data_IF_253015507040
#
_entry.id   IF_253015507040
#
_cell.length_a   1.000
_cell.length_b   1.000
_cell.length_c   1.000
_cell.angle_alpha   90.00
_cell.angle_beta   90.00
_cell.angle_gamma   90.00
#
_symmetry.space_group_name_H-M   'P 1'
#
loop_
_entity.id
_entity.type
_entity.pdbx_description
1 polymer ?
#
# COMPACT_ATOMS: atom_id res chain seq x y z
N UNK A 1 13.78 22.29 -21.71
CA UNK A 1 12.76 22.63 -22.28
C UNK A 1 12.12 20.97 -22.45
N UNK A 2 10.80 20.81 -21.93
CA UNK A 2 10.77 19.63 -22.19
C UNK A 2 9.84 19.18 -23.68
N UNK A 3 9.90 18.22 -24.21
CA UNK A 3 9.79 17.99 -25.66
C UNK A 3 7.91 18.42 -25.87
N UNK A 4 7.67 19.02 -26.84
CA UNK A 4 6.09 19.36 -26.84
C UNK A 4 5.25 17.97 -26.78
N UNK A 5 5.59 17.11 -27.67
CA UNK A 5 5.14 15.59 -27.51
C UNK A 5 5.03 14.65 -25.80
N UNK A 6 5.78 15.33 -25.16
CA UNK A 6 6.00 15.17 -23.51
C UNK A 6 5.25 15.63 -22.77
N UNK A 7 4.52 17.20 -23.15
CA UNK A 7 3.88 18.13 -22.37
C UNK A 7 2.43 17.49 -22.87
N UNK A 8 2.06 17.01 -24.20
CA UNK A 8 0.77 16.76 -24.49
C UNK A 8 0.32 14.90 -24.08
N UNK A 9 1.18 14.58 -23.52
CA UNK A 9 1.21 13.48 -22.90
C UNK A 9 0.57 13.38 -21.67
N UNK A 10 1.72 14.26 -21.04
CA UNK A 10 1.18 14.90 -19.23
C UNK A 10 -0.36 15.37 -19.60
N UNK A 11 -0.45 16.02 -20.37
CA UNK A 11 -1.69 16.42 -20.46
C UNK A 11 -3.10 15.74 -20.98
N UNK A 12 -2.52 15.17 -21.12
CA UNK A 12 -3.93 13.45 -21.70
C UNK A 12 -3.91 12.71 -19.75
N UNK A 13 -3.00 13.27 -19.37
CA UNK A 13 -3.08 12.04 -18.28
C UNK A 13 -3.71 12.94 -16.77
N UNK A 14 -4.30 13.91 -17.63
CA UNK A 14 -5.11 14.99 -16.08
C UNK A 14 -6.35 13.92 -16.18
N UNK A 15 -6.60 13.56 -15.15
CA UNK A 15 -8.40 13.19 -14.86
C UNK A 15 -9.43 13.91 -14.97
N UNK A 16 -10.43 13.90 -15.69
CA UNK A 16 -11.36 14.62 -16.01
C UNK A 16 -12.15 14.92 -14.80
N UNK A 17 -12.29 16.23 -14.56
CA UNK A 17 -12.62 16.77 -12.97
C UNK A 17 -14.29 16.39 -13.03
N UNK A 18 -14.82 16.18 -14.43
CA UNK A 18 -16.73 15.89 -14.82
C UNK A 18 -17.12 14.72 -14.25
N UNK A 19 -16.22 13.54 -13.00
CA UNK A 19 -16.71 12.21 -12.81
C UNK A 19 -17.13 12.17 -11.84
N UNK A 20 -18.27 11.93 -11.11
CA UNK A 20 -18.06 11.76 -9.70
C UNK A 20 -17.43 10.74 -9.01
N UNK A 21 -16.00 10.56 -8.27
CA UNK A 21 -15.17 9.91 -8.06
C UNK A 21 -15.87 8.91 -7.47
N UNK A 22 -15.83 7.66 -8.22
CA UNK A 22 -16.72 6.55 -7.41
C UNK A 22 -15.40 6.23 -6.24
N UNK A 23 -15.06 6.06 -5.05
CA UNK A 23 -13.99 6.39 -4.51
C UNK A 23 -14.54 5.51 -2.74
N UNK A 24 -13.85 4.71 -2.32
CA UNK A 24 -14.59 4.46 -0.62
C UNK A 24 -13.69 4.82 -0.27
N UNK A 25 -13.82 6.10 1.09
CA UNK A 25 -13.33 6.96 1.97
C UNK A 25 -13.25 5.76 4.00
N UNK A 26 -11.67 5.48 3.93
CA UNK A 26 -11.78 4.97 4.93
C UNK A 26 -12.08 5.77 6.39
N UNK A 27 -12.94 5.11 7.26
CA UNK A 27 -13.33 5.35 8.42
C UNK A 27 -12.92 4.78 9.62
N UNK A 28 -11.62 4.96 9.64
CA UNK A 28 -10.70 4.92 11.06
C UNK A 28 -11.59 4.95 12.25
N UNK A 29 -11.74 4.48 13.35
CA UNK A 29 -12.20 5.19 14.65
C UNK A 29 -11.44 6.08 15.16
N UNK A 30 -12.45 6.96 16.46
CA UNK A 30 -12.05 7.88 16.61
C UNK A 30 -10.27 8.26 17.30
N UNK A 31 -9.63 6.90 17.60
CA UNK A 31 -8.41 7.07 18.42
C UNK A 31 -7.16 7.00 17.42
N UNK A 32 -7.82 6.80 16.06
CA UNK A 32 -6.92 6.76 14.84
C UNK A 32 -7.48 8.84 14.38
N UNK A 33 -8.66 9.11 14.34
CA UNK A 33 -9.22 10.56 13.84
C UNK A 33 -8.41 11.42 14.95
N UNK A 34 -7.92 11.58 15.76
CA UNK A 34 -8.00 12.56 16.81
C UNK A 34 -6.20 13.03 16.85
N UNK A 35 -5.06 12.80 15.84
CA UNK A 35 -4.38 13.55 16.20
C UNK A 35 -3.37 13.85 14.64
N UNK A 36 -3.39 14.86 13.85
CA UNK A 36 -2.47 15.18 13.09
C UNK A 36 -1.82 14.10 11.98
N UNK A 37 -2.61 13.43 11.82
CA UNK A 37 -1.88 12.00 11.04
C UNK A 37 -2.65 11.89 9.57
N UNK A 38 -3.50 12.09 9.11
CA UNK A 38 -4.23 12.25 7.59
C UNK A 38 -3.44 13.63 6.95
N UNK A 39 -3.26 14.76 7.72
CA UNK A 39 -2.90 16.13 7.20
C UNK A 39 -1.64 15.79 6.40
N UNK A 40 -0.85 14.89 6.52
CA UNK A 40 -0.11 14.47 5.45
C UNK A 40 0.58 13.76 4.62
N UNK A 41 -1.27 13.49 3.74
CA UNK A 41 -1.06 13.02 2.89
C UNK A 41 -0.17 13.98 1.68
N UNK A 42 0.63 12.73 0.88
CA UNK A 42 1.56 14.05 -0.04
C UNK A 42 0.60 15.21 -0.92
N UNK A 43 1.15 16.11 -1.72
CA UNK A 43 0.20 16.39 -2.67
C UNK A 43 0.01 15.30 -3.85
N UNK A 44 1.18 15.14 -4.27
CA UNK A 44 1.63 13.65 -5.52
C UNK A 44 1.31 12.37 -5.12
N UNK A 45 0.84 11.48 -5.73
CA UNK A 45 1.45 9.77 -5.13
C UNK A 45 1.50 9.37 -6.69
N UNK A 46 2.24 8.26 -6.88
CA UNK A 46 2.63 7.50 -7.80
C UNK A 46 2.48 6.02 -7.46
N UNK A 47 2.07 5.72 -8.47
CA UNK A 47 1.72 4.06 -8.53
C UNK A 47 2.18 3.78 -10.46
N UNK A 48 3.16 2.43 -9.96
CA UNK A 48 4.03 1.85 -11.04
C UNK A 48 2.35 0.63 -11.29
N UNK A 49 2.52 0.23 -12.39
CA UNK A 49 1.26 -0.90 -13.13
C UNK A 49 1.97 -1.45 -14.30
N UNK A 50 1.43 -2.64 -14.51
CA UNK A 50 1.76 -3.61 -15.39
C UNK A 50 -0.10 -4.63 -15.87
N UNK A 51 -0.12 -4.95 -17.24
CA UNK A 51 -1.30 -5.79 -17.32
C UNK A 51 -1.13 -6.86 -16.49
N UNK A 52 0.13 -7.42 -15.54
CA UNK A 52 -0.07 -8.37 -14.21
C UNK A 52 -0.16 -8.22 -13.32
N UNK A 53 -0.32 -6.61 -12.96
CA UNK A 53 -0.96 -6.06 -11.54
C UNK A 53 -2.39 -6.69 -11.28
N UNK A 54 -2.62 -6.83 -9.74
CA UNK A 54 -3.75 -7.88 -9.36
C UNK A 54 -5.43 -6.39 -9.18
N UNK A 55 -4.74 -5.32 -9.39
CA UNK A 55 -6.05 -4.08 -9.94
C UNK A 55 -5.48 -3.60 -10.96
N UNK A 56 -6.60 -2.70 -11.47
CA UNK A 56 -6.46 -2.24 -13.02
C UNK A 56 -6.51 -0.61 -12.88
N UNK A 57 -5.74 -0.27 -14.05
CA UNK A 57 -5.76 0.78 -14.00
C UNK A 57 -5.37 1.73 -15.30
N UNK A 58 -6.44 2.37 -15.68
CA UNK A 58 -6.58 2.96 -17.29
C UNK A 58 -6.25 4.30 -16.53
N UNK A 59 -6.37 5.57 -17.89
CA UNK A 59 -6.75 6.49 -17.64
C UNK A 59 -7.27 7.46 -17.21
N UNK A 60 -8.97 6.30 -16.27
CA UNK A 60 -9.93 7.04 -15.97
C UNK A 60 -10.23 6.54 -14.38
N UNK A 61 -9.63 5.32 -14.31
CA UNK A 61 -9.68 4.89 -13.44
C UNK A 61 -8.77 4.03 -12.51
N UNK A 62 -8.65 4.20 -11.42
CA UNK A 62 -7.47 2.88 -10.60
C UNK A 62 -8.64 1.86 -9.51
N UNK A 63 -8.85 0.74 -10.11
CA UNK A 63 -9.43 -0.37 -9.34
C UNK A 63 -8.47 -1.49 -8.57
N UNK A 64 -9.10 -1.65 -7.60
CA UNK A 64 -8.61 -2.61 -6.29
C UNK A 64 -8.94 -4.00 -7.24
N UNK A 65 -8.35 -4.90 -6.93
CA UNK A 65 -8.95 -7.21 -7.42
C UNK A 65 -10.08 -6.44 -6.85
N UNK A 66 -11.19 -6.73 -6.34
CA UNK A 66 -12.32 -7.03 -5.52
C UNK A 66 -12.91 -5.62 -6.50
N UNK A 67 -12.68 -4.56 -6.56
CA UNK A 67 -13.39 -3.15 -7.42
C UNK A 67 -13.55 -3.73 -8.73
N UNK A 68 -12.33 -4.50 -9.31
CA UNK A 68 -12.52 -5.01 -10.90
C UNK A 68 -13.46 -5.74 -11.24
N UNK A 69 -13.61 -6.66 -10.34
CA UNK A 69 -14.72 -7.86 -10.05
C UNK A 69 -16.41 -7.86 -9.95
N UNK A 70 -15.98 -6.07 -9.34
CA UNK A 70 -17.59 -5.69 -8.90
C UNK A 70 -18.11 -6.73 -7.59
N UNK A 71 -17.33 -7.21 -6.48
CA UNK A 71 -17.39 -7.94 -6.14
C UNK A 71 -18.25 -6.96 -4.52
N UNK A 72 -19.28 -7.80 -3.64
CA UNK A 72 -19.07 -7.12 -2.32
C UNK A 72 -18.71 -6.55 -1.68
N UNK A 73 -17.26 -7.15 -1.25
CA UNK A 73 -16.12 -7.02 -0.85
C UNK A 73 -15.48 -5.44 -1.11
N UNK A 74 -15.43 -5.47 -2.26
CA UNK A 74 -14.84 -4.14 -2.92
C UNK A 74 -15.77 -2.34 -2.20
N UNK A 75 -16.53 -2.52 -1.65
CA UNK A 75 -17.20 -0.99 -1.14
C UNK A 75 -17.47 -1.50 0.32
N UNK A 76 -16.80 -2.23 1.45
CA UNK A 76 -16.39 -2.67 2.68
C UNK A 76 -14.95 -1.97 3.04
N UNK A 77 -15.69 -0.93 3.86
CA UNK A 77 -13.99 -0.20 4.63
C UNK A 77 -13.49 -1.36 5.95
N UNK A 78 -12.11 -1.48 5.17
CA UNK A 78 -11.42 -2.35 6.44
C UNK A 78 -11.57 -2.31 7.83
N UNK A 79 -11.96 -1.01 7.82
CA UNK A 79 -12.13 -0.38 9.70
C UNK A 79 -13.44 -1.03 10.16
N UNK A 80 -14.79 -1.12 9.00
CA UNK A 80 -16.09 -2.11 9.05
C UNK A 80 -16.06 -3.73 9.63
N UNK A 81 -14.66 -4.04 9.11
CA UNK A 81 -15.08 -5.39 9.28
C UNK A 81 -14.58 -6.19 10.35
N UNK A 82 -14.86 -7.33 10.86
CA UNK A 82 -15.42 -7.97 11.95
C UNK A 82 -14.20 -8.49 12.45
N UNK A 83 -13.37 -9.41 11.68
CA UNK A 83 -12.52 -10.06 11.81
C UNK A 83 -10.77 -9.21 11.84
N UNK A 84 -10.15 -9.07 12.71
CA UNK A 84 -9.26 -8.03 12.80
C UNK A 84 -8.13 -9.23 12.29
N UNK A 85 -8.14 -10.43 12.90
CA UNK A 85 -6.79 -11.58 12.42
C UNK A 85 -6.68 -11.81 10.86
N UNK A 86 -7.72 -12.04 10.07
CA UNK A 86 -8.48 -11.84 8.74
C UNK A 86 -7.76 -10.41 8.03
N UNK A 87 -7.93 -9.33 8.12
CA UNK A 87 -7.46 -8.28 7.96
C UNK A 87 -6.27 -7.91 8.14
N UNK A 88 -5.78 -7.94 9.28
CA UNK A 88 -4.19 -8.03 9.57
C UNK A 88 -3.38 -9.20 8.98
N UNK A 89 -3.42 -10.32 8.63
CA UNK A 89 -3.26 -10.96 7.47
C UNK A 89 -3.52 -10.45 6.26
N UNK A 90 -4.48 -9.78 6.12
CA UNK A 90 -4.59 -9.57 4.00
C UNK A 90 -3.69 -8.25 3.82
N UNK A 91 -3.25 -7.65 5.46
CA UNK A 91 -2.61 -6.21 5.36
C UNK A 91 -0.91 -6.65 5.18
N UNK A 92 -0.84 -7.41 5.86
CA UNK A 92 0.31 -8.44 5.58
C UNK A 92 0.76 -8.99 4.48
N UNK A 93 -0.31 -9.27 3.47
CA UNK A 93 -0.20 -10.25 2.39
C UNK A 93 -0.04 -8.81 1.23
N UNK A 94 -1.03 -8.34 1.05
CA UNK A 94 -0.82 -6.88 0.84
C UNK A 94 0.36 -6.28 0.34
N UNK A 95 1.32 -5.99 1.56
CA UNK A 95 2.39 -5.12 1.73
C UNK A 95 3.32 -5.18 1.11
N UNK A 96 3.63 -6.74 1.56
CA UNK A 96 4.71 -7.52 0.97
C UNK A 96 4.58 -8.41 -0.89
N UNK A 97 3.49 -7.96 -1.43
CA UNK A 97 3.02 -7.98 -2.66
C UNK A 97 3.37 -9.71 -2.63
N UNK A 98 2.12 -10.34 -1.56
CA UNK A 98 2.61 -11.91 -1.64
C UNK A 98 0.89 -12.22 -2.26
N UNK A 99 0.69 -12.83 -3.12
CA UNK A 99 -0.18 -13.75 -3.80
C UNK A 99 -1.16 -14.20 -2.83
N UNK A 100 -3.06 -13.60 -2.53
CA UNK A 100 -3.61 -14.05 -1.64
C UNK A 100 -5.09 -13.87 -2.13
N UNK A 101 -5.83 -13.96 -1.33
CA UNK A 101 -7.27 -13.45 -1.42
C UNK A 101 -7.30 -12.53 -2.03
N UNK A 102 -8.14 -11.79 -2.58
CA UNK A 102 -8.75 -10.67 -2.86
C UNK A 102 -9.19 -9.35 -2.10
N UNK A 103 -8.34 -7.87 -2.54
CA UNK A 103 -8.91 -7.24 -1.17
C UNK A 103 -9.57 -5.94 -1.92
N UNK A 104 -9.53 -4.48 -1.34
CA UNK A 104 -9.97 -3.73 -1.73
C UNK A 104 -8.82 -2.63 -2.33
N UNK A 105 -8.19 -2.83 -1.70
CA UNK A 105 -6.20 -1.53 -1.12
C UNK A 105 -5.84 -2.05 -2.47
N UNK A 106 -5.33 -0.78 -3.22
CA UNK A 106 -4.26 -0.30 -3.84
C UNK A 106 -2.94 0.73 -3.23
N UNK A 107 -2.14 -0.28 -3.47
CA UNK A 107 -0.76 0.88 -3.31
C UNK A 107 -0.12 1.84 -3.85
N UNK A 108 0.41 2.86 -3.63
CA UNK A 108 0.56 3.90 -3.99
C UNK A 108 2.03 4.31 -2.99
N UNK A 109 3.29 5.01 -3.68
CA UNK A 109 4.14 5.71 -3.04
C UNK A 109 4.11 7.56 -2.84
N UNK A 110 4.71 8.08 -2.09
CA UNK A 110 4.92 9.54 -2.21
C UNK A 110 6.40 9.70 -2.93
N UNK A 111 7.18 8.65 -2.95
CA UNK A 111 8.23 8.97 -3.90
C UNK A 111 8.77 8.50 -4.89
N UNK A 112 9.05 9.33 -5.86
CA UNK A 112 8.89 9.05 -7.06
C UNK A 112 10.01 8.64 -7.78
N UNK A 113 11.18 8.75 -7.11
CA UNK A 113 12.40 8.09 -7.09
C UNK A 113 12.04 6.52 -6.61
N UNK A 114 11.53 5.88 -5.52
CA UNK A 114 11.01 4.58 -5.32
C UNK A 114 10.62 4.37 -7.09
N UNK A 115 9.21 5.07 -7.28
CA UNK A 115 8.66 4.27 -8.36
C UNK A 115 9.28 4.10 -9.52
N UNK A 116 10.45 5.17 -9.75
CA UNK A 116 11.31 4.46 -11.10
C UNK A 116 12.35 3.67 -10.48
N UNK A 117 12.89 3.43 -9.95
CA UNK A 117 13.28 2.04 -9.10
C UNK A 117 12.89 0.68 -9.01
N UNK A 118 11.57 0.69 -8.41
CA UNK A 118 10.57 -0.21 -8.73
C UNK A 118 10.49 -0.53 -10.33
N UNK A 119 10.22 0.03 -11.48
CA UNK A 119 9.47 -0.51 -12.82
C UNK A 119 11.36 -0.81 -13.19
N UNK A 120 12.54 -0.53 -12.83
CA UNK A 120 13.61 -1.17 -13.49
C UNK A 120 13.58 -2.38 -12.29
N UNK A 121 13.23 -2.70 -11.46
CA UNK A 121 13.03 -3.98 -10.32
C UNK A 121 12.12 -4.99 -11.56
N UNK A 122 10.93 -4.26 -11.91
CA UNK A 122 9.69 -5.31 -12.76
C UNK A 122 10.24 -5.64 -13.58
N UNK A 123 11.25 -5.17 -14.57
CA UNK A 123 11.71 -5.50 -16.01
C UNK A 123 12.65 -6.55 -15.33
N UNK A 124 13.28 -6.31 -14.39
CA UNK A 124 14.70 -7.57 -14.23
C UNK A 124 13.78 -8.61 -13.68
N UNK A 125 12.43 -8.50 -12.87
CA UNK A 125 11.59 -9.53 -12.46
C UNK A 125 11.38 -10.65 -13.69
N UNK A 126 11.69 -11.75 -13.54
CA UNK A 126 11.33 -12.82 -14.22
C UNK A 126 9.94 -13.14 -14.04
N UNK A 127 9.38 -12.63 -13.12
CA UNK A 127 7.59 -13.52 -12.57
C UNK A 127 6.63 -12.09 -13.29
N UNK A 128 6.71 -11.22 -13.68
CA UNK A 128 6.00 -10.25 -14.32
C UNK A 128 5.88 -10.49 -15.92
N UNK A 129 7.21 -10.39 -16.18
CA UNK A 129 7.81 -10.53 -17.78
C UNK A 129 7.36 -9.17 -18.81
N UNK A 130 6.78 -8.74 -18.07
CA UNK A 130 6.04 -7.24 -19.08
C UNK A 130 7.39 -6.61 -19.63
N UNK A 131 6.59 -5.96 -21.21
CA UNK A 131 7.46 -5.21 -21.87
C UNK A 131 7.94 -3.97 -21.32
N UNK A 132 8.85 -3.42 -21.20
CA UNK A 132 8.71 -1.99 -20.88
C UNK A 132 7.82 -1.22 -20.96
N UNK A 133 7.78 -0.90 -22.22
CA UNK A 133 6.53 -0.54 -22.72
C UNK A 133 4.91 -0.54 -22.26
N UNK A 134 4.99 -1.42 -21.88
CA UNK A 134 3.58 -2.19 -20.73
C UNK A 134 3.77 -2.10 -19.47
N UNK A 135 5.60 -1.10 -18.52
CA UNK A 135 5.22 -0.71 -17.47
C UNK A 135 4.80 0.61 -17.41
N UNK A 136 3.47 0.84 -16.59
CA UNK A 136 3.33 2.41 -16.61
C UNK A 136 3.08 3.30 -15.75
N UNK A 137 3.48 4.59 -15.42
CA UNK A 137 3.60 5.19 -14.22
C UNK A 137 2.21 6.12 -14.02
N UNK A 138 1.49 6.05 -13.34
CA UNK A 138 0.36 7.13 -12.53
C UNK A 138 0.78 7.76 -11.91
N UNK A 139 0.35 9.22 -11.96
CA UNK A 139 0.49 10.30 -11.22
C UNK A 139 -0.62 10.83 -10.91
N UNK A 140 -1.01 11.08 -9.33
CA UNK A 140 -2.10 11.77 -9.25
C UNK A 140 -2.56 13.02 -8.20
N UNK A 141 -2.87 13.96 -8.51
CA UNK A 141 -2.91 15.28 -7.25
C UNK A 141 -3.98 14.31 -6.43
N UNK A 142 -3.39 14.57 -5.22
CA UNK A 142 -4.40 14.00 -3.70
C UNK A 142 -5.59 15.20 -3.58
N UNK A 143 -5.65 16.37 -3.72
CA UNK A 143 -6.08 17.46 -3.32
C UNK A 143 -7.76 17.28 -4.23
N UNK A 144 -7.47 16.35 -5.47
CA UNK A 144 -9.04 16.25 -6.20
C UNK A 144 -10.04 15.26 -5.99
N UNK A 145 -9.21 14.67 -4.54
CA UNK A 145 -10.09 13.15 -3.94
C UNK A 145 -10.43 13.71 -2.63
N UNK A 146 -11.84 12.98 -2.05
CA UNK A 146 -12.42 13.06 -1.21
C UNK A 146 -11.40 12.81 0.38
N UNK A 147 -11.75 13.47 1.45
CA UNK A 147 -10.44 12.98 2.36
C UNK A 147 -11.21 11.84 2.46
N UNK A 148 -10.02 11.30 3.42
CA UNK A 148 -9.71 10.22 4.17
C UNK A 148 -10.02 9.00 3.03
N UNK A 149 -9.73 9.08 1.62
CA UNK A 149 -9.73 8.21 0.42
C UNK A 149 -7.93 7.38 0.84
N UNK A 150 -7.03 7.97 0.95
CA UNK A 150 -5.66 7.58 1.00
C UNK A 150 -5.40 7.33 2.58
N UNK A 151 -4.83 6.41 3.08
CA UNK A 151 -4.14 6.46 4.15
C UNK A 151 -2.94 5.34 4.41
N UNK A 152 -1.53 6.05 5.09
CA UNK A 152 -0.76 5.51 5.20
C UNK A 152 -0.57 3.69 5.56
N UNK A 153 0.40 3.28 4.97
CA UNK A 153 0.34 1.96 5.37
C UNK A 153 1.24 1.57 6.72
N UNK A 154 1.70 2.46 7.48
CA UNK A 154 2.20 2.39 8.79
C UNK A 154 0.97 2.99 9.82
N UNK A 155 -0.18 3.25 9.87
CA UNK A 155 -1.20 3.60 10.57
C UNK A 155 -2.20 2.54 10.23
N UNK A 156 -2.19 1.79 9.27
CA UNK A 156 -2.65 0.24 9.26
C UNK A 156 -2.08 -0.98 9.99
N UNK A 157 -0.51 -0.84 9.83
CA UNK A 157 0.34 -1.68 10.15
C UNK A 157 0.00 -1.71 12.07
N UNK A 158 0.11 -0.80 12.63
CA UNK A 158 0.04 -0.21 13.88
C UNK A 158 -0.99 -0.75 14.01
N UNK A 159 -1.82 -0.64 13.87
CA UNK A 159 -3.92 -0.38 13.82
C UNK A 159 -4.01 -2.06 14.20
N UNK A 160 -3.35 -3.12 13.67
CA UNK A 160 -3.69 -5.22 13.27
C UNK A 160 -2.34 -5.49 13.97
N UNK A 161 -1.13 -4.76 13.98
CA UNK A 161 0.41 -5.76 14.45
C UNK A 161 -0.39 -6.70 15.59
N UNK A 162 -1.32 -6.16 16.27
CA UNK A 162 -1.43 -7.32 17.96
C UNK A 162 -2.19 -8.35 17.20
N UNK A 163 -2.58 -8.17 15.94
CA UNK A 163 -3.43 -10.03 15.44
C UNK A 163 -2.71 -10.87 14.49
N UNK A 164 -1.61 -10.28 14.37
CA UNK A 164 -0.48 -11.24 12.92
C UNK A 164 1.03 -10.93 13.70
N UNK A 165 1.42 -11.80 13.55
CA UNK A 165 2.93 -12.09 14.10
C UNK A 165 3.96 -11.23 12.93
N UNK A 166 3.12 -11.72 11.79
CA UNK A 166 4.02 -11.47 10.11
C UNK A 166 4.11 -9.74 10.18
N UNK A 167 3.01 -9.42 10.53
CA UNK A 167 2.51 -7.52 10.16
C UNK A 167 3.40 -7.53 11.47
N UNK A 168 3.25 -7.61 12.44
CA UNK A 168 4.52 -6.69 13.60
C UNK A 168 6.10 -7.14 13.08
N UNK A 169 6.34 -8.07 12.84
CA UNK A 169 7.57 -7.93 12.24
C UNK A 169 8.19 -7.32 11.31
N UNK A 170 6.82 -7.17 10.22
CA UNK A 170 6.70 -6.43 8.96
C UNK A 170 7.05 -4.47 9.70
N UNK A 171 6.19 -4.42 10.60
CA UNK A 171 6.31 -3.03 11.64
C UNK A 171 7.72 -2.87 11.84
N UNK A 172 8.45 -3.77 12.78
CA UNK A 172 9.87 -3.90 13.07
C UNK A 172 10.93 -3.65 11.91
N UNK A 173 10.69 -4.11 10.85
CA UNK A 173 11.23 -3.95 9.32
C UNK A 173 11.67 -2.30 9.32
N UNK A 174 10.36 -2.00 8.61
CA UNK A 174 9.40 -0.44 8.63
C UNK A 174 10.45 0.35 9.21
N UNK A 175 10.58 0.31 10.61
CA UNK A 175 11.18 1.15 11.78
C UNK A 175 12.62 1.50 11.83
N UNK A 176 13.19 -0.38 11.21
CA UNK A 176 14.85 -0.31 11.45
C UNK A 176 14.95 -0.72 12.62
N UNK A 177 13.91 -1.63 13.26
CA UNK A 177 14.03 -1.67 14.48
C UNK A 177 15.03 -2.65 14.70
N UNK A 178 16.24 -2.75 15.03
CA UNK A 178 17.37 -3.63 15.08
C UNK A 178 16.61 -4.52 16.47
N UNK A 179 16.50 -6.22 16.18
CA UNK A 179 16.08 -6.83 17.33
C UNK A 179 17.87 -6.90 18.07
N UNK A 180 17.63 -6.09 19.34
CA UNK A 180 18.92 -5.89 20.25
C UNK A 180 18.45 -7.25 21.09
N UNK A 181 19.65 -8.25 20.46
CA UNK A 181 20.00 -9.43 21.56
C UNK A 181 20.60 -9.01 22.66
N UNK A 182 19.80 -9.20 23.63
CA UNK A 182 20.41 -9.09 25.12
C UNK A 182 20.56 -10.18 24.95
N UNK A 183 21.67 -11.30 25.37
CA UNK A 183 22.47 -12.39 25.79
C UNK A 183 22.11 -12.22 27.24
N UNK A 184 21.32 -12.18 28.18
CA UNK A 184 21.13 -12.52 29.86
C UNK A 184 21.46 -13.82 29.29
N UNK A 185 22.91 -14.51 29.55
CA UNK A 185 22.56 -16.21 30.12
C UNK A 185 22.95 -15.72 31.19
N UNK A 186 21.62 -16.76 32.11
CA UNK A 186 21.69 -16.78 33.48
C UNK A 186 22.03 -18.44 33.52
N UNK A 187 23.32 -18.07 33.92
CA UNK A 187 23.81 -19.81 34.26
C UNK A 187 24.03 -19.94 36.18
N UNK A 188 22.73 -20.41 35.72
CA UNK A 188 22.65 -21.50 37.02
C UNK A 188 22.52 -22.74 36.58
N UNK A 189 23.85 -23.62 37.14
CA UNK A 189 23.94 -25.01 37.79
C UNK A 189 24.49 -25.23 38.55
N UNK A 190 24.21 -24.87 40.14
CA UNK A 190 24.44 -25.95 40.88
C UNK A 190 25.23 -27.45 40.86
N UNK A 191 25.81 -28.11 40.77
CA UNK A 191 25.91 -29.35 40.75
C UNK A 191 27.10 -29.72 41.82
N UNK A 192 26.97 -30.25 43.26
CA UNK A 192 27.63 -30.74 44.10
C UNK A 192 28.07 -32.28 43.64
N UNK A 193 29.09 -32.76 43.98
CA UNK A 193 29.50 -34.25 43.88
C UNK A 193 31.15 -34.49 43.59
N UNK A 194 31.31 -35.04 45.05
CA UNK A 194 32.88 -35.48 45.53
C UNK A 194 34.13 -34.85 45.06
#
# INVERSE_FOLDING_TARGET
MASPELEDQLQRLTVDESCDAESLPFRPPEDLQGGKKFDEIPRYLFRVFTPRSQGTTTSSWVKSREARHNTACSKVDIFAQADRQEIAQMINRHLRWIEGDGHNLVSWTSFLLFALVYIFHLRANTRDRSKFEQINLCIIGTSTFPEDVFLRDLDLIRRYRSHDESLRAFEDLRLNKKKTRNSTTSESTSRKGL
#
